data_IF_882435499253
#
_entry.id   IF_882435499253
#
_cell.length_a   1.000
_cell.length_b   1.000
_cell.length_c   1.000
_cell.angle_alpha   90.00
_cell.angle_beta   90.00
_cell.angle_gamma   90.00
#
_symmetry.space_group_name_H-M   'P 1'
#
loop_
_entity.id
_entity.type
_entity.pdbx_description
1 polymer ?
#
# COMPACT_ATOMS: atom_id res chain seq x y z
N UNK A 1 -19.55 11.81 20.02
CA UNK A 1 -18.56 10.73 19.49
C UNK A 1 -18.57 10.38 17.96
N UNK A 2 -18.14 11.08 17.57
CA UNK A 2 -18.84 10.98 15.92
C UNK A 2 -19.01 9.99 15.17
N UNK A 3 -20.06 9.58 14.50
CA UNK A 3 -20.63 8.55 14.18
C UNK A 3 -19.90 7.93 12.79
N UNK A 4 -19.65 9.14 12.23
CA UNK A 4 -18.96 9.34 11.06
C UNK A 4 -17.39 8.63 11.00
N UNK A 5 -16.69 8.27 12.24
CA UNK A 5 -15.59 7.29 12.43
C UNK A 5 -15.86 5.97 12.40
N UNK A 6 -16.79 5.63 13.55
CA UNK A 6 -17.58 4.10 13.54
C UNK A 6 -17.51 3.56 12.30
N UNK A 7 -18.40 3.92 11.28
CA UNK A 7 -18.44 3.82 10.16
C UNK A 7 -17.67 3.38 8.96
N UNK A 8 -16.61 4.73 9.04
CA UNK A 8 -15.72 4.52 8.57
C UNK A 8 -14.78 3.25 7.73
N UNK A 9 -14.21 2.49 8.89
CA UNK A 9 -13.94 1.00 9.07
C UNK A 9 -15.03 0.24 7.78
N UNK A 10 -16.25 0.10 7.74
CA UNK A 10 -17.60 -0.33 6.77
C UNK A 10 -17.06 0.40 5.67
N UNK A 11 -17.28 1.41 5.33
CA UNK A 11 -17.14 2.06 3.96
C UNK A 11 -15.97 1.78 3.10
N UNK A 12 -14.37 1.71 3.73
CA UNK A 12 -13.34 1.34 3.36
C UNK A 12 -13.85 -0.09 2.76
N UNK A 13 -14.08 -0.63 4.04
CA UNK A 13 -14.56 -2.65 3.35
C UNK A 13 -15.24 -2.04 2.22
N UNK A 14 -16.46 -1.95 2.05
CA UNK A 14 -17.07 -2.00 1.02
C UNK A 14 -16.52 -1.25 -0.36
N UNK A 15 -15.86 -0.02 -0.05
CA UNK A 15 -15.13 0.33 -1.24
C UNK A 15 -13.52 -0.39 -1.64
N UNK A 16 -13.39 -1.82 -1.07
CA UNK A 16 -12.18 -2.86 -0.92
C UNK A 16 -10.92 -1.92 -1.45
N UNK A 17 -10.78 -0.82 0.11
CA UNK A 17 -9.64 -0.20 0.25
C UNK A 17 -8.96 -0.77 1.32
N UNK A 18 -8.56 -2.03 1.23
CA UNK A 18 -7.87 -2.76 2.58
C UNK A 18 -6.98 -1.97 3.01
N UNK A 19 -5.47 -1.60 2.09
CA UNK A 19 -4.78 -0.94 2.61
C UNK A 19 -5.24 -0.01 3.63
N UNK A 20 -5.79 1.07 3.29
CA UNK A 20 -6.33 2.69 3.37
C UNK A 20 -7.42 2.08 4.56
N UNK A 21 -8.09 0.95 5.02
CA UNK A 21 -8.30 0.48 6.57
C UNK A 21 -7.29 0.12 7.52
N UNK A 22 -6.15 -0.61 7.13
CA UNK A 22 -5.12 -1.22 8.06
C UNK A 22 -4.61 -0.06 8.48
N UNK A 23 -4.10 0.86 7.72
CA UNK A 23 -3.30 2.69 7.92
C UNK A 23 -3.64 3.90 8.08
N UNK A 24 -4.92 3.86 7.99
CA UNK A 24 -6.10 5.08 8.17
C UNK A 24 -6.08 5.50 9.62
N UNK A 25 -6.14 4.90 10.72
CA UNK A 25 -5.84 4.91 11.91
C UNK A 25 -4.17 6.05 12.38
N UNK A 26 -3.45 4.69 11.68
CA UNK A 26 -2.07 5.02 11.97
C UNK A 26 -1.53 6.60 11.57
N UNK A 27 -2.07 6.66 10.20
CA UNK A 27 -1.58 7.53 9.14
C UNK A 27 -2.46 9.03 10.29
N UNK A 28 -3.54 8.78 10.43
CA UNK A 28 -4.27 9.94 11.00
C UNK A 28 -3.58 10.51 12.21
N UNK A 29 -3.14 9.75 13.17
CA UNK A 29 -2.62 10.20 14.15
C UNK A 29 -1.05 11.13 13.96
N UNK A 30 -0.02 10.25 13.05
CA UNK A 30 1.20 10.75 12.23
C UNK A 30 0.58 12.13 12.20
N UNK A 31 -0.71 12.21 10.80
CA UNK A 31 -0.91 13.19 10.15
C UNK A 31 -1.03 14.59 11.27
N UNK A 32 -1.87 14.04 12.50
CA UNK A 32 -1.80 15.17 13.67
C UNK A 32 -0.67 15.48 14.08
N UNK A 33 0.21 14.63 14.62
CA UNK A 33 1.53 15.20 15.07
C UNK A 33 2.20 15.83 14.30
N UNK A 34 2.30 15.86 12.94
CA UNK A 34 3.00 16.69 12.33
C UNK A 34 2.48 17.67 11.13
N UNK A 35 1.45 17.63 11.63
CA UNK A 35 0.19 19.20 11.77
C UNK A 35 -0.19 19.02 9.78
N UNK A 36 -0.68 17.89 9.53
CA UNK A 36 -0.78 17.47 7.70
C UNK A 36 -2.24 18.70 7.81
N UNK A 37 -2.62 19.13 6.57
CA UNK A 37 -3.82 19.32 6.32
C UNK A 37 -4.40 18.03 5.30
N UNK A 38 -5.61 18.20 5.61
CA UNK A 38 -6.61 17.34 5.29
C UNK A 38 -6.32 16.92 3.39
N UNK A 39 -5.97 17.30 2.81
CA UNK A 39 -5.46 16.91 1.77
C UNK A 39 -4.15 16.17 1.25
N UNK A 40 -3.35 16.52 2.86
CA UNK A 40 -1.77 15.96 2.48
C UNK A 40 -2.20 14.60 2.93
N UNK A 41 -3.25 14.42 4.20
CA UNK A 41 -3.06 13.40 4.65
C UNK A 41 -4.30 12.11 3.89
N UNK A 42 -5.09 12.77 3.05
CA UNK A 42 -6.04 12.18 2.16
C UNK A 42 -4.90 11.59 0.69
N UNK A 43 -3.87 12.43 0.46
CA UNK A 43 -3.10 12.00 -0.59
C UNK A 43 -2.20 10.70 -0.18
N UNK A 44 -1.50 11.22 0.91
CA UNK A 44 -0.60 9.80 1.27
C UNK A 44 -1.42 8.33 1.17
N UNK A 45 -2.85 8.48 1.93
CA UNK A 45 -3.69 7.19 1.79
C UNK A 45 -3.97 6.89 1.13
N UNK A 46 -4.33 7.68 -0.07
CA UNK A 46 -4.08 7.04 -1.55
C UNK A 46 -3.05 6.44 -2.08
N UNK A 47 -1.82 7.42 -1.81
CA UNK A 47 -0.42 6.76 -2.50
C UNK A 47 -0.18 5.62 -1.82
N UNK A 48 -0.53 5.19 -0.76
CA UNK A 48 -0.11 3.96 0.34
C UNK A 48 -0.42 2.60 -0.46
N UNK A 49 -1.75 3.28 -0.69
CA UNK A 49 -3.36 1.88 -1.27
C UNK A 49 -2.79 1.55 -2.79
N UNK A 50 -2.31 2.80 -3.50
CA UNK A 50 -1.86 2.44 -5.11
C UNK A 50 -0.62 1.75 -5.03
N UNK A 51 0.42 2.27 -4.07
CA UNK A 51 1.78 1.61 -3.99
C UNK A 51 1.46 0.04 -3.64
N UNK A 52 0.70 -0.45 -2.44
CA UNK A 52 -0.13 -1.25 -2.43
C UNK A 52 -0.51 -2.30 -3.40
N UNK A 53 -1.47 -1.73 -4.53
CA UNK A 53 -1.73 -2.90 -5.50
C UNK A 53 -0.85 -2.88 -6.65
N UNK A 54 0.24 -1.72 -6.64
CA UNK A 54 1.29 -1.96 -7.84
C UNK A 54 2.06 -2.72 -7.19
N UNK A 55 2.95 -3.10 -6.03
CA UNK A 55 2.86 -3.94 -5.29
C UNK A 55 2.49 -5.51 -5.27
N UNK A 56 1.56 -5.47 -4.91
CA UNK A 56 0.54 -7.15 -5.42
C UNK A 56 0.45 -7.41 -7.04
N UNK A 57 0.73 -6.29 -7.65
CA UNK A 57 0.49 -6.55 -9.35
C UNK A 57 1.86 -7.23 -9.93
N UNK A 58 2.80 -6.58 -9.41
CA UNK A 58 4.28 -7.08 -9.90
C UNK A 58 4.17 -8.39 -9.35
N UNK A 59 4.47 -8.67 -7.73
CA UNK A 59 4.42 -9.34 -6.90
C UNK A 59 4.32 -10.90 -7.68
N UNK A 60 2.32 -10.40 -7.99
CA UNK A 60 1.62 -11.49 -9.35
C UNK A 60 2.34 -11.80 -10.48
N UNK A 61 2.50 -11.26 -11.26
CA UNK A 61 3.62 -11.02 -12.87
C UNK A 61 4.66 -11.56 -12.22
N UNK A 62 5.77 -11.51 -11.44
CA UNK A 62 6.63 -12.33 -11.21
C UNK A 62 6.93 -14.27 -10.29
N UNK A 63 5.34 -14.29 -9.80
CA UNK A 63 5.23 -15.39 -9.46
C UNK A 63 4.52 -16.15 -10.86
N UNK A 64 4.13 -15.43 -11.94
CA UNK A 64 3.64 -15.92 -13.02
C UNK A 64 4.20 -16.09 -13.94
N UNK A 65 5.27 -15.83 -14.04
CA UNK A 65 6.63 -15.27 -15.32
C UNK A 65 7.40 -16.82 -14.78
N UNK A 66 7.17 -17.90 -13.43
CA UNK A 66 7.70 -18.58 -13.39
C UNK A 66 9.69 -18.81 -13.79
N UNK A 67 9.95 -17.74 -12.90
CA UNK A 67 11.59 -17.47 -12.90
C UNK A 67 12.44 -18.99 -12.61
N UNK A 68 12.94 -19.79 -13.25
CA UNK A 68 13.31 -20.96 -12.58
C UNK A 68 14.19 -20.18 -11.41
N UNK A 69 14.08 -20.65 -10.41
CA UNK A 69 15.03 -20.79 -9.84
C UNK A 69 16.29 -21.16 -9.89
N UNK A 70 17.56 -20.45 -10.28
CA UNK A 70 18.83 -21.26 -10.65
C UNK A 70 19.47 -20.50 -11.94
N UNK A 71 18.61 -19.41 -12.47
CA UNK A 71 19.94 -18.06 -13.78
C UNK A 71 20.10 -17.15 -13.14
N UNK A 72 21.10 -17.24 -11.76
CA UNK A 72 22.06 -16.10 -11.22
C UNK A 72 22.71 -16.18 -12.64
N UNK A 73 22.56 -14.54 -13.25
CA UNK A 73 23.81 -14.73 -14.22
C UNK A 73 24.90 -15.00 -13.79
N UNK A 74 25.71 -16.11 -13.49
CA UNK A 74 27.25 -16.00 -13.23
C UNK A 74 27.98 -15.20 -14.57
N UNK A 75 27.80 -14.10 -14.82
CA UNK A 75 29.14 -14.23 -16.09
C UNK A 75 30.37 -13.89 -14.84
N UNK A 76 30.86 -15.24 -15.12
CA UNK A 76 32.05 -15.38 -15.43
C UNK A 76 32.59 -15.14 -16.63
N UNK A 77 32.99 -13.67 -16.90
CA UNK A 77 33.81 -13.49 -17.94
C UNK A 77 35.67 -14.12 -17.29
N UNK A 78 35.60 -14.95 -18.05
CA UNK A 78 36.69 -15.53 -18.41
C UNK A 78 37.13 -14.95 -18.99
N UNK A 79 38.62 -13.75 -19.09
CA UNK A 79 39.40 -13.79 -20.06
C UNK A 79 40.41 -12.53 -18.94
#
# INVERSE_FOLDING_TARGET
MDNFTASLPLMLKQLKLSTMLQQWNTLGKKAIEEQWSPQQYLSELCHVELATRDDKRLQRLLKNAKLPVGKHLISKLSL
#
